data_IF_169378225847
#
_entry.id   IF_169378225847
#
_cell.length_a   1.000
_cell.length_b   1.000
_cell.length_c   1.000
_cell.angle_alpha   90.00
_cell.angle_beta   90.00
_cell.angle_gamma   90.00
#
_symmetry.space_group_name_H-M   'P 1'
#
loop_
_entity.id
_entity.type
_entity.pdbx_description
1 polymer ?
#
# COMPACT_ATOMS: atom_id res chain seq x y z
N UNK A 1 -13.85 14.88 9.85
CA UNK A 1 -12.90 14.54 10.69
C UNK A 1 -11.54 14.29 9.72
N UNK A 2 -10.21 14.63 9.97
CA UNK A 2 -9.03 14.82 8.98
C UNK A 2 -8.77 13.09 8.70
N UNK A 3 -9.38 12.87 7.49
CA UNK A 3 -8.61 11.96 5.95
C UNK A 3 -6.90 11.78 6.96
N UNK A 4 -6.20 11.06 6.96
CA UNK A 4 -5.14 10.69 7.55
C UNK A 4 -4.75 10.20 5.80
N UNK A 5 -3.31 10.72 5.53
CA UNK A 5 -2.47 10.54 4.05
C UNK A 5 -1.72 9.07 4.56
N UNK A 6 -1.86 7.75 4.02
CA UNK A 6 -1.21 6.76 4.45
C UNK A 6 -0.59 6.08 2.99
N UNK A 7 0.96 5.72 3.09
CA UNK A 7 1.44 4.45 2.06
C UNK A 7 1.44 3.59 2.05
N UNK A 8 1.05 2.67 1.09
CA UNK A 8 0.52 1.30 1.04
C UNK A 8 2.27 0.85 0.14
N UNK A 9 3.32 -0.02 1.07
CA UNK A 9 4.21 -1.03 0.35
C UNK A 9 4.26 -2.05 -0.12
N UNK A 10 4.36 -2.55 -1.33
CA UNK A 10 4.51 -3.39 -1.60
C UNK A 10 5.29 -4.48 -0.68
N UNK A 11 4.24 -5.58 -0.61
CA UNK A 11 5.00 -6.54 0.65
C UNK A 11 6.00 -7.59 0.22
N UNK A 12 5.97 -7.73 -1.19
CA UNK A 12 6.04 -9.31 -2.08
C UNK A 12 8.03 -8.98 -3.11
N UNK A 13 7.77 -7.73 -3.37
CA UNK A 13 8.82 -7.03 -4.22
C UNK A 13 10.27 -7.07 -3.57
N UNK A 14 10.24 -6.98 -1.97
CA UNK A 14 12.01 -7.30 -1.34
C UNK A 14 12.09 -8.28 -1.30
N UNK A 15 11.25 -9.83 -1.06
CA UNK A 15 11.90 -10.66 -1.23
C UNK A 15 12.23 -11.32 -2.72
N UNK A 16 11.65 -10.38 -3.69
CA UNK A 16 12.81 -10.92 -5.11
C UNK A 16 13.18 -10.15 -5.27
N UNK A 17 13.95 -9.31 -4.91
CA UNK A 17 15.21 -8.58 -4.90
C UNK A 17 14.60 -7.26 -5.80
N UNK A 18 13.33 -6.91 -6.01
CA UNK A 18 13.26 -5.84 -6.69
C UNK A 18 12.79 -4.58 -6.04
N UNK A 19 12.31 -3.49 -6.33
CA UNK A 19 12.22 -2.03 -5.48
C UNK A 19 10.60 -2.35 -4.92
N UNK A 20 10.17 -1.84 -4.25
CA UNK A 20 8.73 -2.18 -4.04
C UNK A 20 8.17 -0.98 -4.17
N UNK A 21 7.17 -1.26 -4.60
CA UNK A 21 6.11 -0.19 -5.34
C UNK A 21 5.16 0.34 -4.02
N UNK A 22 4.97 1.96 -4.27
CA UNK A 22 4.74 2.46 -3.06
C UNK A 22 3.49 3.74 -3.77
N UNK A 23 2.46 3.55 -3.11
CA UNK A 23 0.87 4.23 -3.38
C UNK A 23 0.08 4.78 -1.99
N UNK A 24 -0.05 6.36 -2.56
CA UNK A 24 -0.60 7.34 -1.44
C UNK A 24 -2.72 7.46 -1.64
N UNK A 25 -2.60 6.81 -0.26
CA UNK A 25 -4.05 6.70 -0.51
C UNK A 25 -5.01 7.25 1.43
N UNK A 26 -6.44 7.85 1.09
CA UNK A 26 -6.79 8.58 2.10
C UNK A 26 -7.35 7.71 3.23
N UNK A 27 -7.28 7.48 4.73
CA UNK A 27 -7.61 6.65 5.32
C UNK A 27 -8.46 7.20 6.68
N UNK A 28 -9.76 6.45 7.03
CA UNK A 28 -10.60 7.09 8.49
C UNK A 28 -10.29 6.54 9.16
N UNK A 29 -9.48 7.04 10.16
CA UNK A 29 -8.64 6.60 10.90
C UNK A 29 -10.30 5.63 12.22
N UNK A 30 -11.21 6.58 12.60
CA UNK A 30 -12.37 6.38 13.21
C UNK A 30 -13.27 4.74 12.66
N UNK A 31 -13.47 4.85 10.92
CA UNK A 31 -14.14 3.77 10.75
C UNK A 31 -13.10 2.77 10.51
N UNK A 32 -12.27 2.68 9.89
CA UNK A 32 -11.06 1.97 9.62
C UNK A 32 -9.75 2.06 10.83
N UNK A 33 -10.07 1.44 11.68
CA UNK A 33 -8.54 0.96 12.68
C UNK A 33 -7.81 0.86 11.95
N UNK A 34 -8.26 -0.84 11.45
CA UNK A 34 -7.27 -1.75 11.05
C UNK A 34 -6.13 -1.23 9.99
N UNK A 35 -5.07 -2.68 9.58
CA UNK A 35 -3.93 -2.08 8.52
C UNK A 35 -5.33 -2.16 7.44
N UNK A 36 -4.51 -1.05 6.51
CA UNK A 36 -5.23 -1.25 5.18
C UNK A 36 -3.82 -1.87 3.94
N UNK A 37 -5.02 -3.01 3.63
CA UNK A 37 -4.31 -4.02 2.80
C UNK A 37 -5.24 -3.82 1.56
N UNK A 38 -4.18 -3.62 0.42
CA UNK A 38 -5.12 -3.67 -1.03
C UNK A 38 -4.35 -4.00 -1.64
N UNK A 39 -4.86 -5.18 -2.59
CA UNK A 39 -3.95 -5.73 -4.21
C UNK A 39 -4.09 -4.42 -4.99
N UNK A 40 -2.66 -3.97 -5.19
CA UNK A 40 -2.44 -3.29 -6.10
C UNK A 40 -1.59 -3.94 -6.75
N UNK A 41 -1.20 -3.29 -8.44
CA UNK A 41 -0.60 -3.67 -9.56
C UNK A 41 0.61 -3.07 -9.27
N UNK A 42 2.22 -3.85 -8.98
CA UNK A 42 3.14 -3.40 -9.07
C UNK A 42 4.38 -3.67 -10.23
N UNK A 43 4.48 -2.10 -10.79
CA UNK A 43 4.94 -2.02 -11.90
C UNK A 43 6.37 -3.09 -11.93
N UNK A 44 7.31 -2.97 -11.03
CA UNK A 44 8.45 -3.58 -11.01
C UNK A 44 8.37 -5.42 -11.09
N UNK A 45 7.15 -5.50 -10.74
CA UNK A 45 6.62 -7.40 -10.58
C UNK A 45 5.40 -7.47 -11.87
N UNK A 46 5.32 -6.67 -12.18
CA UNK A 46 4.44 -6.69 -13.57
C UNK A 46 2.78 -7.38 -13.46
N UNK A 47 3.23 -7.49 -11.92
CA UNK A 47 1.46 -8.19 -11.59
C UNK A 47 1.08 -7.20 -10.16
N UNK A 48 -0.46 -7.73 -9.68
CA UNK A 48 -1.33 -7.19 -9.04
C UNK A 48 -1.27 -7.35 -7.77
#
# INVERSE_FOLDING_TARGET
MPRELVTIECTEARKEGKPPSRYITTRNKKLQTEKLEMKKYNRFLGRH
#
